data_IF_542140168350
#
_entry.id   IF_542140168350
#
_cell.length_a   1.000
_cell.length_b   1.000
_cell.length_c   1.000
_cell.angle_alpha   90.00
_cell.angle_beta   90.00
_cell.angle_gamma   90.00
#
_symmetry.space_group_name_H-M   'P 1'
#
loop_
_entity.id
_entity.type
_entity.pdbx_description
1 polymer ?
#
# COMPACT_ATOMS: atom_id res chain seq x y z
N UNK A 1 13.22 -19.05 -0.81
CA UNK A 1 13.15 -17.87 -1.13
C UNK A 1 11.97 -18.17 -1.98
N UNK A 2 11.83 -19.40 -2.08
CA UNK A 2 10.80 -19.19 -3.82
C UNK A 2 9.56 -20.13 -2.66
N UNK A 3 9.54 -20.48 -1.66
CA UNK A 3 8.21 -20.94 -1.12
C UNK A 3 7.33 -19.63 -0.63
N UNK A 4 8.22 -18.59 -0.57
CA UNK A 4 7.07 -17.06 0.41
C UNK A 4 7.02 -16.59 -0.82
N UNK A 5 6.93 -16.62 -2.21
CA UNK A 5 6.05 -15.75 -3.11
C UNK A 5 4.47 -16.56 -3.40
N UNK A 6 3.78 -15.31 -3.51
CA UNK A 6 2.50 -15.94 -3.86
C UNK A 6 2.27 -16.55 -4.91
N UNK A 7 0.98 -17.84 -4.93
CA UNK A 7 1.12 -18.66 -5.73
C UNK A 7 -0.75 -18.98 -6.07
N UNK A 8 -0.76 -19.34 -6.81
CA UNK A 8 -2.40 -20.21 -7.38
C UNK A 8 -1.80 -21.32 -7.36
N UNK A 9 -1.92 -22.55 -6.19
CA UNK A 9 -1.81 -23.72 -6.28
C UNK A 9 -0.74 -24.43 -6.55
N UNK A 10 0.13 -24.48 -7.68
CA UNK A 10 1.32 -25.02 -7.76
C UNK A 10 2.75 -24.26 -7.50
N UNK A 11 3.60 -23.99 -6.84
CA UNK A 11 4.60 -23.14 -6.87
C UNK A 11 5.61 -23.36 -7.92
N UNK A 12 5.62 -24.30 -8.48
CA UNK A 12 6.58 -25.18 -10.13
C UNK A 12 6.04 -24.49 -11.01
N UNK A 13 5.10 -23.64 -10.84
CA UNK A 13 4.58 -22.89 -12.04
C UNK A 13 4.28 -22.19 -12.11
N UNK A 14 4.94 -21.06 -12.29
CA UNK A 14 4.98 -19.35 -11.71
C UNK A 14 4.42 -18.74 -12.97
N UNK A 15 3.12 -18.37 -12.56
CA UNK A 15 2.62 -17.36 -13.91
C UNK A 15 3.00 -16.05 -14.07
N UNK A 16 3.12 -14.95 -14.76
CA UNK A 16 3.65 -13.64 -15.15
C UNK A 16 3.11 -12.77 -14.32
N UNK A 17 3.09 -12.24 -13.45
CA UNK A 17 2.60 -11.35 -12.33
C UNK A 17 3.31 -10.15 -12.61
N UNK A 18 2.81 -9.05 -11.59
CA UNK A 18 2.97 -7.50 -11.68
C UNK A 18 4.53 -7.65 -10.78
N UNK A 19 5.12 -6.70 -10.79
CA UNK A 19 6.33 -6.45 -9.84
C UNK A 19 6.08 -5.86 -8.44
N UNK A 20 6.31 -6.39 -7.16
CA UNK A 20 5.96 -5.89 -6.17
C UNK A 20 6.56 -4.24 -5.89
N UNK A 21 7.64 -4.29 -6.35
CA UNK A 21 8.19 -2.70 -6.42
C UNK A 21 7.46 -2.00 -7.63
N UNK A 22 6.94 -2.17 -8.67
CA UNK A 22 6.36 -1.25 -9.70
C UNK A 22 5.93 -0.26 -9.03
N UNK A 23 6.17 1.03 -9.25
CA UNK A 23 5.42 2.37 -9.38
C UNK A 23 4.21 2.90 -10.81
N UNK A 24 3.51 2.55 -10.66
CA UNK A 24 2.02 3.16 -12.17
C UNK A 24 1.84 4.26 -12.78
N UNK A 25 1.74 4.97 -11.54
CA UNK A 25 1.52 6.33 -12.01
C UNK A 25 2.17 7.26 -11.21
N UNK A 26 3.56 7.75 -11.59
CA UNK A 26 4.02 8.89 -10.44
C UNK A 26 4.15 10.40 -11.11
N UNK A 27 3.57 11.57 -10.77
CA UNK A 27 3.88 12.70 -11.03
C UNK A 27 4.68 13.67 -10.01
N UNK A 28 5.57 14.01 -10.79
CA UNK A 28 6.55 15.24 -9.71
C UNK A 28 6.71 16.48 -10.70
N UNK A 29 6.45 17.60 -9.91
CA UNK A 29 6.79 19.00 -10.00
C UNK A 29 7.90 19.57 -9.27
N UNK A 30 8.26 20.50 -9.68
CA UNK A 30 8.96 21.34 -8.71
C UNK A 30 8.90 22.67 -9.44
N UNK A 31 8.88 24.31 -8.51
CA UNK A 31 9.26 25.09 -8.99
C UNK A 31 10.19 26.22 -7.96
N UNK A 32 10.89 26.89 -8.83
CA UNK A 32 11.53 27.87 -7.44
C UNK A 32 11.93 29.33 -7.88
N UNK A 33 11.49 30.23 -7.08
CA UNK A 33 11.26 31.47 -6.55
C UNK A 33 12.15 32.25 -6.08
N UNK A 34 12.95 33.16 -6.88
CA UNK A 34 14.23 34.01 -6.29
C UNK A 34 14.08 35.10 -6.14
N UNK A 35 14.22 35.66 -4.89
CA UNK A 35 13.32 37.65 -4.71
C UNK A 35 14.88 38.22 -4.60
N UNK A 36 15.75 38.74 -5.41
CA UNK A 36 16.55 39.67 -5.27
C UNK A 36 16.37 41.26 -4.18
N UNK A 37 16.49 41.06 -3.13
CA UNK A 37 16.02 42.40 -2.28
C UNK A 37 16.94 43.33 -2.25
N UNK A 38 18.81 43.09 -2.63
CA UNK A 38 19.46 43.66 -2.99
C UNK A 38 20.68 42.91 -3.75
N UNK A 39 21.46 43.68 -3.70
CA UNK A 39 23.11 42.94 -4.67
C UNK A 39 23.49 42.07 -3.80
N UNK A 40 23.19 42.18 -2.33
CA UNK A 40 24.10 41.62 -1.33
C UNK A 40 23.01 40.36 -0.84
N UNK A 41 21.83 40.50 -0.61
CA UNK A 41 20.80 39.55 -0.14
C UNK A 41 19.56 39.27 -0.48
N UNK A 42 19.46 38.02 -1.06
CA UNK A 42 18.44 37.08 -2.05
C UNK A 42 17.79 36.21 -1.13
N UNK A 43 16.44 35.76 -1.37
CA UNK A 43 15.93 34.40 -0.90
C UNK A 43 15.69 33.91 -2.32
N UNK A 44 15.39 32.67 -2.09
CA UNK A 44 14.72 31.76 -2.95
C UNK A 44 13.94 30.72 -2.12
N UNK A 45 12.54 30.47 -2.77
CA UNK A 45 11.58 29.49 -2.27
C UNK A 45 11.46 28.70 -3.17
N UNK A 46 11.70 27.55 -2.94
CA UNK A 46 11.37 26.15 -3.94
C UNK A 46 10.42 25.49 -3.40
N UNK A 47 9.83 24.66 -4.63
CA UNK A 47 8.59 23.74 -3.55
C UNK A 47 8.58 22.42 -4.57
N UNK A 48 8.69 21.33 -4.37
CA UNK A 48 8.47 19.74 -4.93
C UNK A 48 7.31 19.45 -4.51
N UNK A 49 6.92 19.04 -5.35
CA UNK A 49 5.71 18.24 -5.24
C UNK A 49 5.55 16.72 -6.00
N UNK A 50 5.29 15.61 -5.31
CA UNK A 50 5.45 14.68 -5.56
C UNK A 50 3.99 13.87 -5.07
N UNK A 51 3.04 13.41 -6.52
CA UNK A 51 1.80 12.27 -6.21
C UNK A 51 1.83 11.16 -6.59
N UNK A 52 2.00 10.25 -6.57
CA UNK A 52 2.17 8.56 -6.55
C UNK A 52 1.08 7.39 -6.47
N UNK A 53 0.86 6.88 -7.16
CA UNK A 53 -0.25 5.77 -6.99
C UNK A 53 0.69 4.12 -6.27
N UNK A 54 0.60 4.10 -5.08
CA UNK A 54 1.43 3.14 -3.87
C UNK A 54 2.38 4.09 -3.36
N UNK A 55 3.01 3.27 -2.65
CA UNK A 55 3.28 3.54 -1.12
C UNK A 55 4.71 2.53 -1.59
N UNK A 56 6.15 2.66 -2.03
CA UNK A 56 7.68 2.26 -2.19
C UNK A 56 8.35 1.89 -1.04
N UNK A 57 7.68 2.29 0.78
CA UNK A 57 7.67 2.66 1.45
C UNK A 57 7.25 1.91 2.91
N UNK A 58 6.49 1.09 2.20
CA UNK A 58 5.19 0.13 2.74
C UNK A 58 5.90 -0.91 3.40
N UNK A 59 6.79 -0.93 4.61
CA UNK A 59 7.07 -1.92 5.23
C UNK A 59 7.91 -3.14 4.33
N UNK A 60 7.89 -4.47 4.90
CA UNK A 60 8.10 -5.23 4.23
C UNK A 60 6.95 -5.63 2.79
N UNK A 61 6.37 -5.22 1.97
CA UNK A 61 5.16 -5.88 1.62
C UNK A 61 5.44 -4.63 0.19
N UNK A 62 6.16 -3.59 -0.24
CA UNK A 62 6.46 -2.52 -1.40
C UNK A 62 5.34 -2.08 -1.68
N UNK A 63 5.18 -1.83 -3.17
CA UNK A 63 4.25 -0.87 -3.54
C UNK A 63 2.78 -1.61 -3.76
N UNK A 64 2.97 -2.97 -4.16
CA UNK A 64 1.76 -3.91 -4.56
C UNK A 64 1.78 -4.94 -3.93
N UNK A 65 0.59 -5.40 -3.17
CA UNK A 65 0.46 -6.69 -2.55
C UNK A 65 -0.25 -7.29 -2.86
N UNK A 66 -0.67 -8.83 -2.45
CA UNK A 66 -1.37 -9.90 -2.77
C UNK A 66 -2.22 -9.99 -1.76
N UNK A 67 -3.51 -10.54 -2.17
CA UNK A 67 -4.59 -11.47 -1.11
C UNK A 67 -4.18 -12.60 -1.04
N UNK A 68 -4.00 -13.32 -0.11
CA UNK A 68 -3.24 -14.68 0.08
C UNK A 68 -4.61 -15.24 1.04
N UNK A 69 -4.66 -16.41 1.43
CA UNK A 69 -4.67 -17.36 2.88
C UNK A 69 -3.86 -17.26 3.18
N UNK A 70 -4.40 -17.57 5.15
CA UNK A 70 -3.43 -17.63 6.36
C UNK A 70 -4.20 -19.07 6.26
N UNK A 71 -3.10 -19.72 5.96
CA UNK A 71 -2.53 -20.94 5.99
C UNK A 71 -2.69 -22.09 4.77
N UNK A 72 -2.06 -23.13 5.87
CA UNK A 72 -1.69 -24.33 4.17
C UNK A 72 -2.91 -24.69 3.40
N UNK A 73 -3.15 -23.74 2.55
CA UNK A 73 -4.35 -24.61 1.75
C UNK A 73 -3.62 -25.40 0.53
N UNK A 74 -2.52 -25.45 -0.11
CA UNK A 74 -2.12 -26.44 -1.13
C UNK A 74 -1.41 -27.50 -0.09
N UNK A 75 -0.83 -27.18 0.75
CA UNK A 75 0.28 -28.44 1.54
C UNK A 75 1.35 -28.10 1.30
N UNK A 76 2.06 -27.30 0.97
CA UNK A 76 3.04 -26.75 0.51
C UNK A 76 4.32 -26.16 1.17
N UNK A 77 3.91 -26.47 2.50
CA UNK A 77 4.57 -26.08 3.66
C UNK A 77 4.82 -24.51 3.98
N UNK A 78 3.81 -23.56 3.01
CA UNK A 78 3.95 -22.09 3.50
C UNK A 78 2.20 -21.47 3.32
N UNK A 79 2.28 -20.67 4.78
CA UNK A 79 1.53 -20.62 5.67
C UNK A 79 0.29 -19.04 4.76
N UNK A 80 1.00 -18.29 4.08
CA UNK A 80 0.44 -17.01 3.64
C UNK A 80 0.74 -16.76 2.19
N UNK A 81 1.09 -18.06 1.10
CA UNK A 81 1.27 -17.67 -0.36
C UNK A 81 0.75 -18.28 -1.31
N UNK A 82 -0.76 -18.47 -0.48
CA UNK A 82 -1.85 -19.33 -1.25
C UNK A 82 -2.85 -18.13 -1.76
N UNK A 83 -3.01 -17.63 -3.13
CA UNK A 83 -4.00 -16.63 -3.53
C UNK A 83 -4.90 -16.89 -3.35
N UNK A 84 -6.26 -16.05 -2.57
CA UNK A 84 -7.39 -15.92 -2.45
C UNK A 84 -8.41 -16.11 -3.47
N UNK A 85 -9.56 -17.17 -3.62
CA UNK A 85 -10.55 -16.69 -4.36
C UNK A 85 -11.32 -15.68 -3.88
N UNK A 86 -12.11 -14.89 -4.61
CA UNK A 86 -12.79 -14.01 -4.30
C UNK A 86 -14.36 -14.37 -4.70
N UNK A 87 -15.04 -14.68 -3.70
CA UNK A 87 -16.33 -15.14 -4.00
C UNK A 87 -17.46 -14.44 -4.73
N UNK A 88 -18.41 -14.69 -5.88
CA UNK A 88 -19.37 -13.96 -5.96
C UNK A 88 -20.38 -13.61 -5.16
N UNK A 89 -20.59 -14.75 -4.26
CA UNK A 89 -21.94 -14.86 -3.11
C UNK A 89 -21.12 -15.98 -2.22
N UNK A 90 -22.17 -16.20 -1.11
CA UNK A 90 -21.68 -17.20 -0.29
C UNK A 90 -21.71 -18.40 -0.57
N UNK A 91 -22.36 -19.03 -1.51
CA UNK A 91 -22.19 -20.19 -2.11
C UNK A 91 -21.03 -20.71 -2.66
N UNK A 92 -20.15 -20.32 -2.79
CA UNK A 92 -18.86 -19.98 -3.70
C UNK A 92 -17.73 -20.25 -2.51
N UNK A 93 -17.97 -19.98 -0.71
CA UNK A 93 -17.08 -20.02 0.30
C UNK A 93 -17.86 -21.12 1.16
N UNK A 94 -16.96 -21.78 1.90
CA UNK A 94 -17.86 -22.31 2.99
C UNK A 94 -16.72 -21.65 4.20
N UNK A 95 -17.67 -21.18 5.09
CA UNK A 95 -17.02 -20.80 6.39
C UNK A 95 -17.79 -21.55 7.28
N UNK A 96 -17.05 -21.74 8.15
CA UNK A 96 -17.58 -22.93 9.20
C UNK A 96 -17.71 -21.84 10.95
N UNK A 97 -18.37 -22.55 11.82
CA UNK A 97 -18.39 -21.85 13.17
C UNK A 97 -17.28 -21.63 14.13
N UNK A 98 -17.55 -20.13 14.69
CA UNK A 98 -15.91 -19.84 14.85
C UNK A 98 -16.58 -19.04 16.18
N UNK A 99 -16.34 -19.60 17.12
CA UNK A 99 -17.24 -19.78 18.65
C UNK A 99 -18.69 -18.72 18.52
N UNK A 100 -18.99 -17.91 18.78
CA UNK A 100 -20.36 -17.84 18.59
C UNK A 100 -20.74 -16.78 17.09
N UNK A 101 -19.70 -16.76 16.63
CA UNK A 101 -19.90 -16.23 15.09
C UNK A 101 -20.58 -16.97 13.92
N UNK A 102 -21.71 -17.00 13.77
CA UNK A 102 -21.94 -17.96 12.52
C UNK A 102 -21.22 -18.47 11.18
N UNK A 103 -21.57 -18.76 10.20
CA UNK A 103 -20.90 -18.80 8.44
C UNK A 103 -21.55 -17.60 7.75
N UNK A 104 -23.21 -17.42 8.55
CA UNK A 104 -23.56 -16.37 7.59
C UNK A 104 -22.90 -14.81 8.34
N UNK A 105 -23.22 -14.67 9.34
CA UNK A 105 -22.10 -13.52 9.96
C UNK A 105 -20.91 -12.86 9.66
N UNK A 106 -20.03 -14.34 9.07
CA UNK A 106 -18.92 -14.22 8.72
C UNK A 106 -18.84 -13.63 7.41
N UNK A 107 -19.61 -14.00 6.66
CA UNK A 107 -19.98 -14.11 5.17
C UNK A 107 -20.26 -12.68 4.96
N UNK A 108 -21.67 -12.06 5.68
CA UNK A 108 -22.05 -11.03 5.76
C UNK A 108 -20.81 -9.58 6.44
N UNK A 109 -19.81 -9.76 7.05
CA UNK A 109 -18.30 -9.05 7.24
C UNK A 109 -17.48 -8.99 6.13
N UNK A 110 -17.35 -10.81 5.61
CA UNK A 110 -16.36 -10.68 4.78
C UNK A 110 -17.22 -9.71 2.70
N UNK A 111 -18.14 -10.42 2.74
CA UNK A 111 -19.16 -9.15 1.63
C UNK A 111 -18.60 -7.95 1.60
N UNK A 112 -18.83 -7.17 2.74
CA UNK A 112 -18.77 -5.60 3.19
C UNK A 112 -17.01 -5.87 2.87
N UNK A 113 -16.12 -6.21 3.69
CA UNK A 113 -14.66 -6.34 3.22
C UNK A 113 -14.18 -6.19 2.05
N UNK A 114 -15.01 -7.59 1.08
CA UNK A 114 -14.81 -7.25 -0.06
C UNK A 114 -15.10 -5.87 -1.08
N UNK A 115 -16.53 -5.39 -0.76
CA UNK A 115 -16.82 -3.90 -1.05
C UNK A 115 -16.64 -3.11 -1.07
N UNK A 116 -15.30 -2.98 0.07
CA UNK A 116 -14.62 -1.84 0.66
C UNK A 116 -13.28 -1.55 -0.59
N UNK A 117 -13.63 -2.54 -1.37
CA UNK A 117 -11.93 -2.62 -1.15
C UNK A 117 -11.80 -2.74 -3.32
N UNK A 118 -11.28 -1.83 -3.77
CA UNK A 118 -11.55 -1.68 -4.96
C UNK A 118 -10.92 -3.19 -5.71
N UNK A 119 -9.90 -3.57 -5.86
CA UNK A 119 -9.12 -4.36 -6.15
C UNK A 119 -10.21 -6.00 -6.33
N UNK A 120 -10.87 -5.68 -4.89
CA UNK A 120 -11.02 -7.19 -4.28
C UNK A 120 -12.73 -6.92 -4.99
N UNK A 121 -13.59 -6.09 -4.87
CA UNK A 121 -14.85 -5.67 -5.87
C UNK A 121 -14.63 -6.29 -7.39
N UNK A 122 -13.57 -5.25 -7.78
CA UNK A 122 -13.45 -5.57 -9.74
C UNK A 122 -13.35 -6.76 -10.04
N UNK A 123 -12.32 -8.25 -8.79
CA UNK A 123 -12.27 -9.25 -9.28
C UNK A 123 -13.09 -10.47 -8.68
N UNK A 124 -13.99 -10.30 -8.20
CA UNK A 124 -14.98 -11.37 -8.23
C UNK A 124 -15.47 -12.05 -8.48
N UNK A 125 -15.24 -13.16 -8.50
CA UNK A 125 -15.44 -14.67 -8.98
C UNK A 125 -14.32 -15.19 -10.18
N UNK A 126 -12.55 -14.53 -9.25
CA UNK A 126 -11.28 -14.60 -9.99
C UNK A 126 -10.38 -15.10 -8.46
N UNK A 127 -9.37 -16.13 -8.40
CA UNK A 127 -8.38 -16.02 -8.11
C UNK A 127 -7.56 -14.68 -7.94
N UNK A 128 -7.56 -14.15 -6.82
CA UNK A 128 -6.33 -12.53 -6.56
C UNK A 128 -5.24 -13.24 -7.80
N UNK A 129 -4.93 -12.16 -8.24
CA UNK A 129 -2.89 -11.41 -8.81
C UNK A 129 -2.38 -11.99 -8.11
N UNK A 130 -1.32 -12.25 -8.33
CA UNK A 130 0.09 -12.26 -7.55
C UNK A 130 0.53 -10.33 -7.67
N UNK A 131 0.69 -9.64 -6.21
CA UNK A 131 1.01 -8.27 -6.65
C UNK A 131 -0.34 -7.34 -7.48
N UNK A 132 -1.22 -7.86 -7.53
CA UNK A 132 -2.08 -7.55 -8.21
C UNK A 132 -2.93 -5.77 -7.79
N UNK A 133 -2.96 -5.99 -6.79
CA UNK A 133 -3.72 -4.98 -5.87
C UNK A 133 -2.22 -3.52 -5.57
N UNK A 134 -2.44 -2.24 -5.61
CA UNK A 134 -1.66 -1.29 -4.86
C UNK A 134 -2.24 -0.38 -4.29
N UNK A 135 -1.47 -0.32 -3.28
CA UNK A 135 -1.55 0.70 -2.21
C UNK A 135 -1.99 1.72 -3.12
N UNK A 136 -2.87 3.05 -2.29
CA UNK A 136 -3.52 3.79 -2.66
C UNK A 136 -2.71 4.84 -3.14
N UNK A 137 -3.19 5.85 -3.66
CA UNK A 137 -2.30 7.38 -4.27
C UNK A 137 -2.31 8.34 -2.50
N UNK A 138 -0.82 8.92 -2.71
CA UNK A 138 0.11 9.63 -1.75
C UNK A 138 0.44 10.82 -2.77
N UNK A 139 -0.02 12.25 -1.61
CA UNK A 139 0.91 13.48 -2.56
C UNK A 139 1.70 13.93 -1.16
N UNK A 140 3.19 14.50 -1.64
CA UNK A 140 3.67 15.25 -0.60
C UNK A 140 4.21 16.43 -1.43
N UNK A 141 4.63 17.48 -0.34
CA UNK A 141 4.73 18.55 -1.11
C UNK A 141 6.01 18.91 0.29
N UNK A 142 7.11 19.35 -0.29
CA UNK A 142 8.37 20.04 0.13
C UNK A 142 8.79 21.45 -0.14
N UNK A 143 9.04 22.08 0.92
CA UNK A 143 9.26 23.72 1.13
C UNK A 143 10.38 23.76 1.12
N UNK A 144 11.37 24.55 0.05
CA UNK A 144 12.75 24.80 0.53
C UNK A 144 12.88 26.36 0.60
N UNK A 145 13.45 26.84 1.77
CA UNK A 145 14.14 28.36 1.89
C UNK A 145 15.20 28.62 1.22
N UNK A 146 16.26 29.06 0.58
CA UNK A 146 17.20 29.70 0.94
C UNK A 146 17.52 31.21 1.18
N UNK A 147 18.48 32.15 2.07
CA UNK A 147 18.40 32.66 2.00
C UNK A 147 20.43 33.25 2.03
N UNK A 148 20.82 33.83 1.17
CA UNK A 148 21.84 34.26 0.36
C UNK A 148 22.06 35.57 0.93
N UNK A 149 23.54 35.76 1.32
CA UNK A 149 23.98 36.91 2.33
C UNK A 149 25.59 36.93 1.86
N UNK A 150 25.60 37.93 0.70
CA UNK A 150 27.07 38.11 -0.42
C UNK A 150 27.62 39.76 0.87
N UNK A 151 28.86 39.15 1.09
CA UNK A 151 29.68 39.88 1.98
C UNK A 151 30.43 40.15 0.83
N UNK A 152 31.33 41.53 0.10
CA UNK A 152 32.96 41.90 0.15
C UNK A 152 33.89 41.53 1.46
N UNK A 153 34.70 40.87 1.37
CA UNK A 153 36.08 40.48 1.77
C UNK A 153 37.01 40.35 1.55
N UNK A 154 38.23 41.16 1.53
CA UNK A 154 39.02 41.55 1.32
C UNK A 154 39.41 41.80 -0.48
N UNK A 155 38.31 42.73 -1.08
CA UNK A 155 38.18 42.89 -2.69
C UNK A 155 37.15 41.54 -3.47
N UNK A 156 37.03 40.54 -2.60
CA UNK A 156 36.09 39.75 -2.92
C UNK A 156 34.63 39.62 -2.60
N UNK A 157 33.63 38.85 -3.64
CA UNK A 157 32.69 38.97 -2.91
C UNK A 157 32.38 37.35 -2.21
N UNK A 158 32.20 37.08 -0.89
CA UNK A 158 31.55 35.31 -0.60
C UNK A 158 30.16 35.67 -0.14
N UNK A 159 29.80 34.62 -0.69
CA UNK A 159 28.15 34.20 -0.16
C UNK A 159 28.30 33.04 1.13
N UNK A 160 27.19 33.33 2.03
CA UNK A 160 26.71 32.67 2.80
C UNK A 160 25.45 32.21 2.18
N UNK A 161 24.73 30.73 2.41
CA UNK A 161 23.77 30.37 2.49
C UNK A 161 23.20 29.89 3.41
N UNK A 162 21.92 29.99 3.88
CA UNK A 162 21.22 29.66 4.77
C UNK A 162 20.26 28.98 4.26
N UNK A 163 20.00 27.45 4.64
CA UNK A 163 18.48 26.68 3.92
C UNK A 163 17.92 26.21 5.11
N UNK A 164 16.68 26.03 4.79
CA UNK A 164 15.59 25.72 5.65
C UNK A 164 14.55 25.24 4.67
N UNK A 165 14.66 23.85 5.04
CA UNK A 165 14.09 22.44 4.50
C UNK A 165 12.88 22.07 5.73
N UNK A 166 11.82 22.23 4.73
CA UNK A 166 10.77 21.89 5.14
C UNK A 166 9.81 20.66 4.44
N UNK A 167 9.94 19.35 5.00
CA UNK A 167 9.62 18.02 4.59
C UNK A 167 8.19 18.06 4.61
N UNK A 168 7.57 17.38 3.82
CA UNK A 168 5.73 17.65 3.82
C UNK A 168 5.31 18.48 4.42
N UNK A 169 4.94 19.56 4.04
CA UNK A 169 4.81 20.63 4.69
C UNK A 169 3.24 20.95 4.76
N UNK A 170 2.69 19.92 3.90
CA UNK A 170 1.00 19.99 3.99
C UNK A 170 0.55 19.12 4.95
N UNK A 171 1.37 18.08 5.75
CA UNK A 171 1.11 17.31 7.15
C UNK A 171 1.20 18.51 8.24
N UNK A 172 1.91 19.49 8.08
CA UNK A 172 1.87 20.58 9.24
C UNK A 172 0.45 21.36 9.64
N UNK A 173 -0.25 21.49 7.85
CA UNK A 173 -1.11 22.48 7.75
C UNK A 173 -2.28 21.52 8.42
N UNK A 174 -2.45 20.53 7.83
CA UNK A 174 -3.71 19.19 8.34
C UNK A 174 -3.14 17.82 8.46
N UNK A 175 -3.03 17.12 9.77
CA UNK A 175 -2.69 16.17 9.63
C UNK A 175 -2.80 14.40 9.16
N UNK A 176 -3.72 14.86 8.43
CA UNK A 176 -4.05 13.80 7.49
C UNK A 176 -3.86 14.03 5.66
N UNK A 177 -3.01 15.18 5.47
CA UNK A 177 -2.38 15.23 4.61
C UNK A 177 -0.96 14.44 4.22
N UNK A 178 -1.06 14.10 3.08
CA UNK A 178 0.63 13.85 3.25
C UNK A 178 0.75 12.42 3.97
N UNK A 179 -0.22 12.20 4.22
CA UNK A 179 0.00 10.58 4.99
C UNK A 179 -0.08 9.30 3.83
N UNK A 180 0.89 8.34 4.05
CA UNK A 180 0.78 7.27 3.22
C UNK A 180 0.21 6.11 4.15
N UNK A 181 -1.23 5.71 3.11
CA UNK A 181 -1.93 4.28 3.86
C UNK A 181 -1.57 3.02 3.08
N UNK A 182 -0.98 2.19 3.70
CA UNK A 182 -0.72 0.48 3.39
C UNK A 182 -1.37 -0.03 4.06
N UNK A 183 -1.68 -1.24 3.09
CA UNK A 183 -2.26 -2.62 3.33
C UNK A 183 -1.97 -3.48 4.63
N UNK A 184 -2.82 -3.51 5.23
CA UNK A 184 -2.53 -4.31 6.73
C UNK A 184 -1.92 -5.51 6.56
N UNK A 185 -1.44 -6.21 7.15
CA UNK A 185 -1.00 -7.60 6.54
C UNK A 185 -1.99 -8.40 7.15
N UNK A 186 -2.91 -8.39 8.33
CA UNK A 186 -4.53 -9.28 7.98
C UNK A 186 -5.18 -8.93 7.49
N UNK A 187 -5.38 -7.54 6.68
CA UNK A 187 -6.30 -7.42 5.57
C UNK A 187 -6.14 -8.11 4.46
N UNK A 188 -4.70 -8.30 4.00
CA UNK A 188 -4.05 -9.13 2.93
C UNK A 188 -4.16 -10.31 2.79
N UNK A 189 -4.02 -10.55 4.34
CA UNK A 189 -4.68 -12.63 4.77
C UNK A 189 -6.25 -12.70 5.34
N UNK A 190 -6.92 -12.24 4.79
CA UNK A 190 -8.13 -12.35 5.33
C UNK A 190 -9.00 -13.80 5.79
N UNK A 191 -8.44 -14.32 5.26
CA UNK A 191 -9.26 -15.33 5.05
C UNK A 191 -8.65 -17.13 5.87
N UNK A 192 -8.51 -17.28 6.93
CA UNK A 192 -7.93 -18.34 7.73
C UNK A 192 -8.74 -19.53 7.52
N UNK A 193 -7.49 -20.31 6.90
CA UNK A 193 -7.91 -22.14 6.56
C UNK A 193 -8.12 -22.88 7.76
N UNK A 194 -9.41 -23.50 7.56
CA UNK A 194 -9.71 -24.56 8.97
C UNK A 194 -9.19 -25.62 8.14
N UNK A 195 -9.30 -26.22 7.59
CA UNK A 195 -9.12 -27.55 6.66
C UNK A 195 -9.80 -28.03 5.93
N UNK A 196 -10.14 -29.10 5.49
CA UNK A 196 -11.47 -29.63 4.08
C UNK A 196 -12.21 -30.20 5.13
N UNK A 197 -13.56 -29.98 4.41
CA UNK A 197 -15.27 -31.15 5.20
C UNK A 197 -14.51 -32.05 4.60
N UNK A 198 -16.15 -32.82 4.56
CA UNK A 198 -16.27 -33.76 4.54
C UNK A 198 -16.38 -34.81 2.81
N UNK A 199 -17.12 -33.73 2.01
CA UNK A 199 -16.54 -33.20 0.41
C UNK A 199 -15.39 -32.64 -0.21
N UNK A 200 -14.40 -32.39 0.66
CA UNK A 200 -13.12 -32.44 0.01
C UNK A 200 -13.04 -30.49 -0.63
N UNK A 201 -13.55 -29.78 0.07
CA UNK A 201 -14.00 -28.34 0.13
C UNK A 201 -13.33 -27.41 1.38
N UNK A 202 -12.19 -26.61 1.09
CA UNK A 202 -11.66 -25.82 2.11
C UNK A 202 -12.73 -24.91 2.63
N UNK A 203 -12.36 -24.72 4.10
CA UNK A 203 -13.04 -24.60 5.02
C UNK A 203 -12.59 -22.95 5.85
N UNK A 204 -12.63 -21.74 5.53
CA UNK A 204 -12.82 -20.70 6.36
C UNK A 204 -13.13 -20.24 7.52
N UNK A 205 -12.56 -19.42 8.04
CA UNK A 205 -13.11 -18.50 9.15
C UNK A 205 -12.50 -16.92 8.49
N UNK A 206 -13.23 -16.35 8.74
CA UNK A 206 -13.41 -14.51 8.49
C UNK A 206 -13.34 -13.56 10.00
N UNK A 207 -11.97 -12.66 10.14
CA UNK A 207 -12.12 -12.01 11.47
C UNK A 207 -12.88 -11.01 10.92
N UNK A 208 -14.05 -10.65 11.84
CA UNK A 208 -15.21 -9.23 11.44
C UNK A 208 -14.17 -8.36 11.95
N UNK A 209 -13.54 -8.12 13.10
CA UNK A 209 -12.37 -7.19 13.65
C UNK A 209 -12.01 -6.30 11.62
N UNK A 210 -11.61 -7.19 10.65
CA UNK A 210 -10.85 -6.43 9.53
C UNK A 210 -12.28 -5.79 8.99
N UNK A 211 -12.27 -5.13 9.16
CA UNK A 211 -12.93 -3.95 8.32
C UNK A 211 -12.67 -3.61 7.26
N UNK A 212 -11.58 -2.80 7.12
CA UNK A 212 -10.59 -2.24 5.47
C UNK A 212 -9.25 -2.34 5.47
N UNK A 213 -9.00 -2.10 4.04
CA UNK A 213 -7.40 -3.04 3.62
C UNK A 213 -6.56 -2.29 4.29
N UNK A 214 -6.38 -1.23 3.95
CA UNK A 214 -5.72 0.22 4.46
C UNK A 214 -5.58 0.73 5.70
N UNK A 215 -4.53 1.11 6.08
CA UNK A 215 -4.23 1.71 7.67
C UNK A 215 -3.37 2.78 7.54
#
# INVERSE_FOLDING_TARGET
>A
LWSGNPVQGNPNKPELSFSQFGVRNRITASATYKIPWSEQWATSIGVFLEVAEGNMFAGAGGNRYSFTYAGYVNGDGQGVNDLIYIPRNQSEIVFIQNGSVTPAEQWTAFNAFIEQDDYLKANRGKIAERFGAINPWFSNVDLKVLQDFTVPLGGQAHTFQLSVDILNVLNMLNSDWGVRSVASPLATSPLQFKGFNAAGAPTFNFDRTITKTFV
#
